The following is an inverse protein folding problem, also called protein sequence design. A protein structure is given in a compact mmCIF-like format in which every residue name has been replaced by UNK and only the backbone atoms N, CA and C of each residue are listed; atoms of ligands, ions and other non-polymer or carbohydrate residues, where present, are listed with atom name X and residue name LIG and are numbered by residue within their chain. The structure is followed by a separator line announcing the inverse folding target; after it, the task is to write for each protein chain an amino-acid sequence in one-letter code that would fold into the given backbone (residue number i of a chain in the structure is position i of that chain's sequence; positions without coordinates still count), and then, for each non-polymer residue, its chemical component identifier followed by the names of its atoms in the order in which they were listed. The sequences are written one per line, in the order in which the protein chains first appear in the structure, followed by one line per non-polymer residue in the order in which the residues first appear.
data_IF_221368852481
#
_entry.id   IF_221368852481
#
_cell.length_a   1.000
_cell.length_b   1.000
_cell.length_c   1.000
_cell.angle_alpha   90.00
_cell.angle_beta   90.00
_cell.angle_gamma   90.00
#
_symmetry.space_group_name_H-M   'P 1'
#
loop_
_entity.id
_entity.type
_entity.pdbx_description
1 polymer ?
#
# COMPACT_ATOMS: atom_id res chain seq x y z
N UNK A 1 -18.41 -3.44 -22.57
CA UNK A 1 -19.17 -1.79 -22.33
C UNK A 1 -18.40 -0.73 -22.30
N UNK A 2 -18.70 0.28 -22.96
CA UNK A 2 -18.01 1.74 -23.16
C UNK A 2 -17.41 1.94 -21.42
N UNK A 3 -16.63 2.63 -20.99
CA UNK A 3 -16.14 3.33 -19.93
C UNK A 3 -17.59 4.56 -19.39
N UNK A 4 -17.76 4.94 -20.43
CA UNK A 4 -18.61 6.14 -20.09
C UNK A 4 -19.97 5.55 -20.15
N UNK A 5 -20.47 4.01 -19.86
CA UNK A 5 -21.74 4.00 -19.77
C UNK A 5 -21.43 3.48 -17.86
N UNK A 6 -19.99 3.20 -17.56
CA UNK A 6 -19.93 2.32 -16.44
C UNK A 6 -19.95 3.44 -15.47
N UNK A 7 -19.18 4.90 -16.04
CA UNK A 7 -19.40 5.74 -15.57
C UNK A 7 -20.55 6.55 -15.22
N UNK A 8 -21.59 6.55 -16.05
CA UNK A 8 -22.97 6.77 -15.79
C UNK A 8 -23.66 5.56 -15.00
N UNK A 9 -23.36 4.60 -14.65
CA UNK A 9 -24.20 4.20 -13.39
C UNK A 9 -23.55 4.51 -12.48
N UNK A 10 -22.29 4.63 -12.35
CA UNK A 10 -21.82 5.25 -10.98
C UNK A 10 -22.73 6.76 -10.39
N UNK A 11 -22.66 7.24 -11.84
CA UNK A 11 -23.07 8.93 -11.23
C UNK A 11 -24.81 8.72 -10.92
N UNK A 12 -25.34 8.02 -11.44
CA UNK A 12 -27.05 7.46 -11.68
C UNK A 12 -27.08 7.29 -10.03
N UNK A 13 -26.42 6.12 -9.55
CA UNK A 13 -26.33 5.62 -8.33
C UNK A 13 -26.21 6.90 -7.33
N UNK A 14 -25.01 7.55 -7.48
CA UNK A 14 -24.52 8.84 -6.36
C UNK A 14 -25.03 9.56 -6.07
N UNK A 15 -26.29 10.23 -8.01
CA UNK A 15 -26.78 11.38 -7.82
C UNK A 15 -28.36 11.16 -7.10
N UNK A 16 -28.56 9.49 -6.72
CA UNK A 16 -29.46 9.39 -5.78
C UNK A 16 -29.48 9.76 -4.64
N UNK A 17 -28.11 9.53 -4.00
CA UNK A 17 -27.39 10.17 -2.43
C UNK A 17 -27.03 11.27 -2.26
N UNK A 18 -27.70 12.22 -3.26
CA UNK A 18 -27.06 13.59 -3.12
C UNK A 18 -26.24 14.20 -3.48
N UNK A 19 -24.98 13.39 -4.34
CA UNK A 19 -23.53 13.73 -4.90
C UNK A 19 -24.42 14.84 -6.43
N UNK A 20 -25.64 14.62 -6.43
CA UNK A 20 -26.21 15.69 -7.81
C UNK A 20 -26.40 16.99 -7.40
N UNK A 21 -27.02 16.85 -5.99
CA UNK A 21 -27.08 18.44 -5.42
C UNK A 21 -25.82 19.17 -4.98
N UNK A 22 -24.69 18.28 -4.77
CA UNK A 22 -23.55 18.75 -4.42
C UNK A 22 -22.55 19.48 -5.31
N UNK A 23 -22.98 18.67 -6.67
CA UNK A 23 -21.65 18.98 -7.78
C UNK A 23 -22.66 19.98 -8.65
N UNK A 24 -23.79 20.04 -8.76
CA UNK A 24 -24.83 21.03 -9.33
C UNK A 24 -23.97 22.25 -8.71
N UNK A 25 -23.83 22.42 -7.43
CA UNK A 25 -23.23 24.24 -6.82
C UNK A 25 -21.98 24.22 -7.18
N UNK A 26 -21.08 23.06 -8.11
CA UNK A 26 -19.94 23.38 -8.61
C UNK A 26 -19.82 23.43 -10.31
N UNK A 27 -21.18 23.55 -10.73
CA UNK A 27 -21.66 23.97 -11.99
C UNK A 27 -21.45 22.22 -12.78
N UNK A 28 -21.67 20.97 -12.20
CA UNK A 28 -21.71 20.22 -12.78
C UNK A 28 -22.94 18.85 -13.00
N UNK A 29 -23.80 18.94 -13.57
CA UNK A 29 -24.87 17.62 -13.62
C UNK A 29 -24.14 16.59 -14.05
N UNK A 30 -24.07 15.41 -13.02
CA UNK A 30 -23.44 13.74 -13.34
C UNK A 30 -24.60 12.98 -13.72
N UNK A 31 -26.01 13.77 -13.98
CA UNK A 31 -27.17 13.04 -14.66
C UNK A 31 -27.83 13.62 -16.20
N UNK A 32 -25.86 14.71 -16.49
CA UNK A 32 -27.07 14.78 -17.50
C UNK A 32 -26.91 13.74 -19.03
N UNK A 33 -27.77 14.08 -19.92
CA UNK A 33 -28.24 12.98 -20.79
C UNK A 33 -26.83 13.04 -21.85
N UNK A 34 -26.12 14.13 -22.37
CA UNK A 34 -24.93 13.58 -22.96
C UNK A 34 -24.00 13.63 -21.92
N UNK A 35 -23.98 12.49 -20.49
CA UNK A 35 -22.84 12.69 -19.35
C UNK A 35 -21.42 13.09 -20.18
N UNK A 36 -20.86 12.46 -21.51
CA UNK A 36 -19.19 12.49 -21.47
C UNK A 36 -19.35 13.99 -22.18
N UNK A 37 -20.03 14.71 -23.05
CA UNK A 37 -19.71 16.46 -23.06
C UNK A 37 -19.87 16.67 -22.12
N UNK A 38 -20.70 16.74 -20.99
CA UNK A 38 -20.87 17.74 -19.76
C UNK A 38 -19.82 16.89 -18.50
N UNK A 39 -19.08 15.89 -18.87
CA UNK A 39 -17.85 15.70 -17.86
C UNK A 39 -16.60 16.39 -18.28
N UNK A 40 -16.65 16.94 -19.78
CA UNK A 40 -15.33 17.41 -20.68
C UNK A 40 -15.70 18.94 -21.04
N UNK A 41 -16.76 19.45 -20.61
CA UNK A 41 -16.84 20.72 -20.62
C UNK A 41 -16.18 21.72 -19.56
N UNK A 42 -15.86 22.52 -20.04
CA UNK A 42 -15.43 23.76 -19.38
C UNK A 42 -16.62 23.93 -18.00
N UNK A 43 -15.74 24.40 -16.62
CA UNK A 43 -16.91 25.08 -15.51
C UNK A 43 -16.15 25.77 -14.86
N UNK A 44 -16.58 27.00 -15.29
CA UNK A 44 -16.33 28.92 -15.36
C UNK A 44 -15.70 28.95 -14.01
N UNK A 45 -16.87 28.34 -12.79
CA UNK A 45 -16.98 29.07 -11.33
C UNK A 45 -16.58 27.90 -10.16
N UNK A 46 -15.88 27.29 -10.69
CA UNK A 46 -15.82 25.82 -9.21
C UNK A 46 -15.59 26.61 -8.01
N UNK A 47 -16.78 26.56 -6.84
CA UNK A 47 -16.39 26.86 -5.46
C UNK A 47 -16.20 25.97 -4.65
N UNK A 48 -14.68 26.60 -4.34
CA UNK A 48 -13.62 26.34 -3.85
C UNK A 48 -13.88 26.46 -1.80
N UNK A 49 -15.43 27.50 -1.74
CA UNK A 49 -15.85 27.21 -0.54
C UNK A 49 -16.43 26.22 0.07
N UNK A 50 -16.70 25.59 -0.36
CA UNK A 50 -17.53 24.24 -0.20
C UNK A 50 -16.27 23.24 0.48
N UNK A 51 -16.88 22.80 1.46
CA UNK A 51 -16.10 21.69 2.39
C UNK A 51 -15.66 20.68 1.69
N UNK A 52 -14.60 20.48 1.72
CA UNK A 52 -13.73 19.30 1.00
C UNK A 52 -12.95 19.76 -0.59
N UNK A 53 -13.36 20.93 -0.94
CA UNK A 53 -13.25 21.32 -2.51
C UNK A 53 -12.10 22.03 -2.13
N UNK A 54 -11.52 22.98 -0.91
CA UNK A 54 -10.40 23.85 -0.73
C UNK A 54 -9.15 23.00 -1.50
N UNK A 55 -8.87 21.73 -1.62
CA UNK A 55 -7.98 21.53 -1.52
C UNK A 55 -8.06 20.95 -3.41
N UNK A 56 -8.79 21.32 -3.96
CA UNK A 56 -9.31 20.72 -5.58
C UNK A 56 -8.14 21.84 -6.68
N UNK A 57 -7.31 20.98 -7.13
CA UNK A 57 -6.21 21.76 -7.64
C UNK A 57 -6.52 23.24 -8.48
N UNK A 58 -5.93 23.98 -8.69
CA UNK A 58 -6.19 25.46 -9.10
C UNK A 58 -6.53 25.61 -10.68
N UNK A 59 -6.04 25.00 -10.93
CA UNK A 59 -6.14 24.54 -12.68
C UNK A 59 -7.02 23.74 -12.69
N UNK A 60 -7.30 23.18 -12.29
CA UNK A 60 -8.97 21.65 -12.51
C UNK A 60 -10.16 23.10 -13.25
N UNK A 61 -10.58 22.43 -14.09
CA UNK A 61 -11.52 23.21 -14.90
C UNK A 61 -12.57 22.68 -15.77
N UNK A 62 -13.07 21.45 -15.19
CA UNK A 62 -13.28 20.33 -16.29
C UNK A 62 -14.32 19.31 -15.06
N UNK A 63 -14.93 18.89 -15.15
CA UNK A 63 -15.46 17.51 -14.51
C UNK A 63 -14.54 16.04 -14.36
N UNK A 64 -14.41 16.00 -15.72
CA UNK A 64 -12.79 15.25 -15.81
C UNK A 64 -12.18 15.85 -16.76
N UNK A 65 -10.91 16.28 -16.63
CA UNK A 65 -9.82 16.38 -17.40
C UNK A 65 -8.62 15.19 -17.74
N UNK A 66 -8.55 15.41 -19.04
CA UNK A 66 -7.78 14.05 -19.35
C UNK A 66 -6.26 13.73 -18.97
N UNK A 67 -6.08 12.57 -18.46
CA UNK A 67 -4.71 11.96 -18.14
C UNK A 67 -4.10 12.56 -16.64
N UNK A 68 -5.48 13.48 -16.20
CA UNK A 68 -5.11 14.72 -14.58
C UNK A 68 -6.23 14.46 -13.70
N UNK A 69 -6.21 13.44 -12.76
CA UNK A 69 -6.78 12.96 -11.56
C UNK A 69 -7.02 14.15 -10.60
N UNK A 70 -5.99 15.48 -10.25
CA UNK A 70 -5.83 16.13 -9.25
C UNK A 70 -6.81 17.31 -10.41
N UNK A 71 -6.63 17.13 -11.37
CA UNK A 71 -7.83 18.57 -11.76
C UNK A 71 -9.17 18.04 -12.67
N UNK A 72 -9.48 16.70 -12.41
CA UNK A 72 -10.51 16.62 -12.27
C UNK A 72 -11.57 16.31 -11.33
N UNK A 73 -12.73 17.35 -11.57
CA UNK A 73 -13.29 17.74 -10.44
C UNK A 73 -14.37 16.50 -9.95
N UNK A 74 -14.94 15.81 -10.75
CA UNK A 74 -15.34 14.38 -10.29
C UNK A 74 -14.70 13.37 -9.29
N UNK A 75 -13.65 12.92 -9.71
CA UNK A 75 -12.52 12.19 -8.98
C UNK A 75 -12.36 12.83 -7.92
N UNK A 76 -11.66 13.96 -7.78
CA UNK A 76 -11.48 14.88 -6.55
C UNK A 76 -13.04 14.41 -5.19
N UNK A 77 -14.01 15.07 -6.26
CA UNK A 77 -15.12 14.98 -5.12
C UNK A 77 -15.25 13.62 -5.03
N UNK A 78 -15.20 12.34 -5.92
CA UNK A 78 -15.57 11.40 -5.38
C UNK A 78 -13.86 10.58 -4.59
N UNK A 79 -13.29 11.19 -4.55
CA UNK A 79 -11.52 10.38 -3.81
C UNK A 79 -11.23 10.76 -2.92
N UNK A 80 -11.42 12.21 -2.06
CA UNK A 80 -11.13 12.87 -1.66
C UNK A 80 -11.81 12.48 -0.18
N UNK A 81 -11.18 12.52 0.97
CA UNK A 81 -11.70 11.90 2.14
C UNK A 81 -12.35 13.20 2.97
N UNK A 82 -11.79 14.42 2.51
CA UNK A 82 -12.25 15.50 3.18
C UNK A 82 -13.74 16.33 2.41
N UNK A 83 -14.08 15.84 1.27
CA UNK A 83 -15.62 15.72 0.66
C UNK A 83 -16.50 14.78 1.35
N UNK A 84 -16.77 15.85 2.82
CA UNK A 84 -17.92 14.85 3.39
C UNK A 84 -18.83 15.87 3.59
N UNK A 85 -19.92 15.47 3.83
CA UNK A 85 -21.62 16.30 3.45
C UNK A 85 -22.40 15.46 4.60
N UNK A 86 -23.35 16.24 5.47
CA UNK A 86 -24.48 15.41 6.04
C UNK A 86 -25.55 15.18 5.36
N UNK A 87 -25.50 15.43 4.17
CA UNK A 87 -26.48 15.28 3.17
C UNK A 87 -26.23 14.19 1.94
N UNK A 88 -25.36 13.79 2.40
CA UNK A 88 -24.64 12.50 1.41
C UNK A 88 -25.02 11.48 2.46
N UNK A 89 -25.73 10.75 1.77
CA UNK A 89 -26.85 9.32 1.85
C UNK A 89 -25.50 8.02 1.91
N UNK A 90 -24.74 7.99 1.03
CA UNK A 90 -23.19 7.05 0.52
C UNK A 90 -22.35 7.82 -0.28
N UNK A 91 -21.10 7.11 -0.03
CA UNK A 91 -20.03 6.89 -1.00
C UNK A 91 -19.88 6.13 -1.59
N UNK A 92 -18.92 6.65 -2.81
CA UNK A 92 -18.36 5.24 -3.92
C UNK A 92 -17.47 4.43 -2.97
N UNK A 93 -17.63 3.12 -3.68
CA UNK A 93 -16.91 1.58 -3.01
C UNK A 93 -15.28 2.47 -4.23
N UNK A 94 -14.57 1.34 -4.08
CA UNK A 94 -13.20 1.10 -4.23
C UNK A 94 -13.14 0.91 -6.07
N UNK A 95 -14.29 0.08 -6.33
CA UNK A 95 -14.50 -0.14 -7.65
C UNK A 95 -14.79 1.26 -8.26
N UNK A 96 -15.90 1.67 -7.70
CA UNK A 96 -16.64 2.52 -8.37
C UNK A 96 -15.72 3.95 -8.60
N UNK A 97 -14.40 4.30 -7.98
CA UNK A 97 -13.31 4.83 -7.83
C UNK A 97 -12.83 4.68 -8.87
N UNK A 98 -12.22 3.34 -8.87
CA UNK A 98 -11.32 2.77 -10.03
C UNK A 98 -12.42 3.08 -11.27
N UNK A 99 -13.73 3.34 -11.71
CA UNK A 99 -14.12 3.09 -12.98
C UNK A 99 -13.88 5.00 -13.13
N UNK A 100 -13.87 5.79 -12.54
CA UNK A 100 -13.76 7.26 -12.35
C UNK A 100 -12.36 7.24 -12.67
N UNK A 101 -11.43 6.74 -11.86
CA UNK A 101 -10.30 6.43 -12.59
C UNK A 101 -10.04 6.64 -13.54
N UNK A 102 -10.06 5.14 -14.49
CA UNK A 102 -9.96 4.79 -15.72
C UNK A 102 -10.39 5.62 -15.98
N UNK A 103 -11.78 6.59 -16.11
CA UNK A 103 -12.43 7.26 -17.56
C UNK A 103 -11.30 8.66 -17.12
N UNK A 104 -10.85 9.07 -16.41
CA UNK A 104 -9.72 10.37 -16.73
C UNK A 104 -8.77 10.00 -17.03
N UNK A 105 -8.20 8.97 -17.25
CA UNK A 105 -7.07 8.29 -18.20
C UNK A 105 -7.82 8.04 -19.82
N UNK A 106 -8.89 7.91 -19.66
CA UNK A 106 -9.35 6.91 -21.06
C UNK A 106 -10.30 7.52 -21.86
N UNK A 107 -11.15 9.35 -20.92
CA UNK A 107 -11.36 9.77 -21.57
C UNK A 107 -10.96 10.29 -23.22
N UNK A 108 -9.41 10.47 -23.05
CA UNK A 108 -8.80 10.82 -24.57
C UNK A 108 -7.40 10.28 -24.65
N UNK A 109 -7.84 8.83 -24.97
CA UNK A 109 -6.41 7.96 -24.83
C UNK A 109 -5.53 8.31 -25.79
N UNK A 110 -4.28 8.76 -24.80
CA UNK A 110 -2.48 8.12 -25.98
C UNK A 110 -2.53 7.34 -26.62
N UNK A 111 -1.94 8.02 -27.65
CA UNK A 111 -1.15 6.53 -28.39
C UNK A 111 0.05 7.08 -27.67
N UNK A 112 1.00 5.45 -27.75
CA UNK A 112 2.70 5.44 -28.12
C UNK A 112 3.44 6.71 -27.99
N UNK A 113 2.91 6.79 -29.13
CA UNK A 113 3.90 8.16 -30.16
C UNK A 113 3.56 9.16 -28.99
N UNK A 114 1.95 9.70 -28.62
CA UNK A 114 1.86 10.76 -27.78
C UNK A 114 3.02 10.92 -26.44
N UNK A 115 3.02 9.21 -26.10
CA UNK A 115 3.70 9.31 -24.30
C UNK A 115 5.20 9.46 -24.77
N UNK A 116 5.93 9.09 -25.70
CA UNK A 116 6.91 9.25 -26.29
C UNK A 116 7.19 10.95 -26.29
N UNK A 117 6.15 11.65 -26.80
CA UNK A 117 6.63 12.86 -26.86
C UNK A 117 6.96 13.55 -25.44
N UNK A 118 6.08 13.18 -24.19
CA UNK A 118 6.37 13.53 -22.61
C UNK A 118 7.49 12.72 -22.63
N UNK A 119 8.08 12.11 -23.15
CA UNK A 119 9.29 11.48 -22.26
C UNK A 119 10.62 11.70 -23.44
N UNK A 120 11.27 12.26 -23.90
CA UNK A 120 11.58 12.94 -25.07
C UNK A 120 13.06 12.01 -24.27
N UNK A 121 13.78 11.09 -25.66
CA UNK A 121 14.94 10.39 -25.16
C UNK A 121 15.47 9.74 -23.77
N UNK A 122 14.13 9.27 -23.36
CA UNK A 122 13.72 8.96 -21.80
C UNK A 122 13.28 7.44 -22.19
N UNK A 123 14.07 6.24 -21.72
CA UNK A 123 12.84 5.07 -21.99
C UNK A 123 11.90 4.82 -21.22
N UNK A 124 10.29 5.39 -21.51
CA UNK A 124 9.23 4.35 -21.28
C UNK A 124 9.33 2.91 -20.36
N UNK A 125 8.81 2.48 -19.15
CA UNK A 125 8.60 1.12 -18.52
C UNK A 125 6.87 0.93 -18.17
N UNK A 126 6.27 -0.31 -18.17
CA UNK A 126 5.96 -0.90 -17.54
C UNK A 126 5.60 -0.91 -15.71
N UNK A 127 5.20 -0.14 -15.11
CA UNK A 127 5.85 0.74 -13.83
C UNK A 127 4.85 0.25 -12.81
N UNK A 128 4.49 -0.81 -11.78
CA UNK A 128 3.39 -0.79 -10.72
C UNK A 128 3.67 0.01 -9.72
N UNK A 129 2.67 1.05 -8.82
CA UNK A 129 2.52 1.35 -8.15
C UNK A 129 1.24 1.02 -6.92
N UNK A 130 1.86 1.29 -5.44
CA UNK A 130 1.06 1.45 -4.58
C UNK A 130 0.52 3.00 -4.56
N UNK A 131 -0.75 3.28 -4.83
CA UNK A 131 -1.42 4.94 -5.00
C UNK A 131 -2.08 5.16 -4.28
N UNK A 132 -2.51 6.05 -3.68
CA UNK A 132 -3.61 6.82 -2.86
C UNK A 132 -3.96 8.20 -3.05
N UNK A 133 -5.26 9.06 -3.08
CA UNK A 133 -5.31 10.22 -3.41
C UNK A 133 -5.64 10.49 -1.71
N UNK A 134 -4.23 11.26 -1.68
CA UNK A 134 -4.28 12.16 -0.48
C UNK A 134 -4.95 13.53 -0.65
N UNK A 135 -5.49 14.68 0.82
CA UNK A 135 -4.75 15.73 0.68
C UNK A 135 -3.72 16.35 0.45
N UNK A 136 -4.08 18.05 0.14
CA UNK A 136 -2.70 18.20 0.18
C UNK A 136 -1.78 18.54 1.02
N UNK A 137 -2.12 18.43 2.38
CA UNK A 137 -0.97 18.49 3.38
C UNK A 137 0.02 17.13 3.19
N UNK A 138 -0.54 16.08 2.38
CA UNK A 138 -0.27 14.71 2.35
C UNK A 138 0.52 14.52 1.27
N UNK A 139 0.48 15.73 0.20
CA UNK A 139 1.09 15.25 -1.14
C UNK A 139 3.00 16.28 -1.15
N UNK A 140 3.41 15.75 -1.74
CA UNK A 140 4.96 16.18 -2.22
C UNK A 140 5.17 17.56 -2.29
N UNK A 141 4.40 18.40 -3.12
CA UNK A 141 4.19 19.72 -3.72
C UNK A 141 3.55 20.61 -2.46
N UNK A 142 2.55 19.74 -1.85
CA UNK A 142 1.69 20.27 -0.86
C UNK A 142 0.68 21.60 -1.21
N UNK A 143 0.30 21.45 -2.47
CA UNK A 143 -0.51 22.56 -2.52
C UNK A 143 -1.81 22.27 -3.30
N UNK A 144 -2.55 20.73 -3.82
CA UNK A 144 -3.91 20.51 -3.93
C UNK A 144 -3.91 19.09 -3.38
N UNK A 145 -4.95 18.68 -3.16
CA UNK A 145 -5.05 17.20 -2.96
C UNK A 145 -4.49 16.03 -4.44
N UNK A 146 -3.88 15.03 -3.89
CA UNK A 146 -3.59 14.33 -5.29
C UNK A 146 -3.69 12.98 -5.50
N UNK A 147 -2.88 12.22 -6.33
CA UNK A 147 -2.38 11.04 -6.27
C UNK A 147 -1.20 10.69 -5.87
N UNK A 148 -0.74 10.07 -4.37
CA UNK A 148 0.81 9.74 -4.11
C UNK A 148 0.52 8.52 -4.73
N UNK A 149 2.04 8.69 -4.76
CA UNK A 149 2.43 7.28 -5.78
C UNK A 149 3.91 6.95 -4.42
N UNK A 150 3.70 5.21 -4.31
CA UNK A 150 4.85 4.44 -3.57
C UNK A 150 5.39 3.32 -4.37
N UNK A 151 6.90 3.05 -4.67
CA UNK A 151 6.99 1.83 -5.56
C UNK A 151 6.97 0.92 -4.14
N UNK A 152 6.30 1.44 -2.95
CA UNK A 152 6.58 -0.30 -1.94
C UNK A 152 4.99 0.42 -1.37
N UNK A 153 4.23 -0.75 -1.54
CA UNK A 153 3.17 -0.92 -0.38
C UNK A 153 2.98 -1.60 0.32
N UNK A 154 2.24 -1.35 1.88
CA UNK A 154 2.34 -1.72 2.84
C UNK A 154 0.88 -2.62 3.01
N UNK A 155 1.09 -3.55 3.51
CA UNK A 155 -0.24 -4.52 3.98
C UNK A 155 0.02 -5.06 5.17
N UNK A 156 -0.62 -5.24 6.04
CA UNK A 156 -0.69 -5.48 7.73
C UNK A 156 -1.56 -6.51 8.05
N UNK A 157 -0.94 -7.70 8.90
CA UNK A 157 -1.45 -9.16 8.95
C UNK A 157 -2.25 -8.76 10.25
N UNK A 158 -3.44 -9.49 10.47
CA UNK A 158 -4.94 -9.37 10.86
C UNK A 158 -5.48 -10.37 11.46
N UNK A 159 -6.30 -10.66 12.39
CA UNK A 159 -7.08 -11.81 12.95
C UNK A 159 -8.83 -11.34 12.24
N UNK A 160 -8.97 -10.17 11.61
CA UNK A 160 -10.41 -10.48 11.11
C UNK A 160 -9.95 -9.74 9.74
N UNK A 161 -11.42 -9.66 8.72
CA UNK A 161 -11.44 -8.94 7.43
C UNK A 161 -11.40 -7.87 7.26
N UNK A 162 -10.80 -7.05 6.31
CA UNK A 162 -10.96 -5.90 6.17
C UNK A 162 -12.04 -5.08 6.23
N UNK A 163 -12.15 -3.73 6.86
CA UNK A 163 -13.47 -3.22 6.44
C UNK A 163 -13.27 -1.95 5.78
N UNK A 164 -13.64 -1.34 4.54
CA UNK A 164 -13.56 -0.21 3.81
C UNK A 164 -14.64 0.41 4.73
N UNK A 165 -14.46 1.50 4.77
CA UNK A 165 -15.11 2.60 5.37
C UNK A 165 -15.24 3.99 4.24
N UNK A 166 -16.33 3.51 3.26
CA UNK A 166 -16.85 4.19 2.01
C UNK A 166 -16.39 5.94 2.28
N UNK A 167 -17.11 6.59 3.67
CA UNK A 167 -17.20 7.68 3.93
C UNK A 167 -15.70 8.79 3.93
N UNK A 168 -14.27 7.43 4.58
CA UNK A 168 -13.55 7.93 4.82
C UNK A 168 -12.48 7.85 3.67
N UNK A 169 -13.23 6.48 2.74
CA UNK A 169 -11.99 6.73 1.38
C UNK A 169 -10.76 5.82 2.21
N UNK A 170 -10.69 5.00 3.41
CA UNK A 170 -9.97 4.00 3.93
C UNK A 170 -10.19 2.87 4.43
N UNK A 171 -9.60 2.12 5.19
CA UNK A 171 -9.70 0.71 5.88
C UNK A 171 -9.30 1.12 7.39
N UNK A 172 -10.92 0.52 7.55
CA UNK A 172 -10.42 0.66 9.00
C UNK A 172 -9.51 -0.49 9.99
N UNK A 173 -8.82 -0.41 11.29
CA UNK A 173 -8.19 -1.58 11.78
C UNK A 173 -8.43 -1.84 12.71
N UNK A 174 -9.53 -1.67 13.27
CA UNK A 174 -10.30 -1.69 14.31
C UNK A 174 -11.21 -2.67 14.48
N UNK A 175 -12.09 -3.93 14.95
CA UNK A 175 -12.97 -3.97 15.01
C UNK A 175 -13.85 -3.22 16.13
N UNK A 176 -15.09 -2.85 16.11
CA UNK A 176 -16.22 -2.17 16.86
C UNK A 176 -16.83 -3.12 18.23
N UNK A 177 -16.47 -2.68 19.41
CA UNK A 177 -17.14 -3.09 20.42
C UNK A 177 -16.26 -4.35 20.63
N UNK A 178 -15.24 -4.62 20.45
CA UNK A 178 -14.00 -5.56 20.63
C UNK A 178 -12.62 -4.61 20.94
N UNK A 179 -12.07 -4.69 22.54
CA UNK A 179 -11.48 -4.34 23.01
C UNK A 179 -10.13 -5.15 23.45
N UNK A 180 -10.36 -6.04 22.29
CA UNK A 180 -8.94 -7.55 23.15
C UNK A 180 -8.97 -7.83 21.84
N UNK A 181 -7.57 -7.75 21.71
CA UNK A 181 -6.98 -8.62 20.20
C UNK A 181 -7.03 -8.97 18.86
N UNK A 182 -8.25 -8.46 18.67
CA UNK A 182 -9.13 -8.48 17.29
C UNK A 182 -8.86 -7.66 16.52
N UNK A 183 -8.21 -7.61 15.15
CA UNK A 183 -7.04 -6.94 14.28
C UNK A 183 -7.61 -7.05 12.68
N UNK A 184 -7.94 -5.98 12.08
CA UNK A 184 -8.46 -6.17 10.69
C UNK A 184 -6.89 -6.32 9.81
N UNK A 185 -7.29 -7.13 9.07
CA UNK A 185 -5.88 -6.42 7.99
C UNK A 185 -6.58 -5.95 6.93
N UNK A 186 -5.33 -4.75 6.99
CA UNK A 186 -5.02 -3.68 5.93
C UNK A 186 -4.38 -4.00 4.87
N UNK A 187 -5.23 -4.01 3.80
CA UNK A 187 -4.37 -3.95 2.33
C UNK A 187 -4.19 -2.86 1.48
N UNK A 188 -3.33 -3.20 0.96
CA UNK A 188 -2.65 -2.33 -0.23
C UNK A 188 -3.18 -2.33 -1.69
N UNK A 189 -3.21 -0.79 -2.52
CA UNK A 189 -3.74 -1.10 -3.67
C UNK A 189 -2.55 -0.83 -4.59
N UNK A 190 -2.85 -1.45 -5.50
CA UNK A 190 -1.54 -1.31 -6.72
C UNK A 190 -1.97 -0.94 -8.05
N UNK A 191 -1.76 -0.32 -9.26
CA UNK A 191 -1.85 -0.29 -10.31
C UNK A 191 -0.62 -0.28 -11.21
N UNK A 192 -1.11 -0.53 -12.25
CA UNK A 192 0.17 -0.18 -13.43
C UNK A 192 0.30 0.87 -14.23
N UNK A 193 1.24 1.44 -14.35
CA UNK A 193 1.08 2.65 -14.94
C UNK A 193 2.67 2.75 -16.46
N UNK A 194 2.21 3.53 -17.74
CA UNK A 194 3.23 3.73 -18.41
C UNK A 194 4.38 4.94 -17.64
N UNK A 195 5.36 4.77 -17.24
CA UNK A 195 6.12 6.06 -16.44
C UNK A 195 7.79 5.70 -17.21
N UNK A 196 8.27 6.60 -16.67
CA UNK A 196 9.36 7.24 -16.79
C UNK A 196 10.48 7.86 -15.93
N UNK A 197 11.66 7.50 -16.20
CA UNK A 197 12.94 7.71 -14.90
C UNK A 197 13.10 9.42 -15.03
N UNK A 198 12.92 10.43 -14.03
CA UNK A 198 12.92 11.76 -13.80
C UNK A 198 13.50 12.10 -12.84
N UNK A 199 14.76 13.30 -12.60
CA UNK A 199 15.23 13.41 -11.56
C UNK A 199 14.45 13.90 -10.56
N UNK A 200 14.57 13.73 -9.30
CA UNK A 200 13.53 14.73 -8.15
C UNK A 200 13.17 15.86 -8.70
N UNK A 201 12.23 16.54 -8.00
CA UNK A 201 11.41 17.82 -7.94
C UNK A 201 10.35 18.14 -6.72
N UNK A 202 10.87 18.73 -5.45
CA UNK A 202 10.20 19.04 -4.79
C UNK A 202 9.15 19.70 -4.54
N UNK A 203 8.55 20.92 -5.77
CA UNK A 203 7.62 21.17 -6.36
C UNK A 203 6.49 20.49 -7.10
N UNK A 204 6.80 19.19 -7.59
CA UNK A 204 6.08 18.20 -8.47
C UNK A 204 6.00 16.70 -7.75
N UNK A 205 7.29 15.99 -7.92
CA UNK A 205 7.10 14.64 -7.64
C UNK A 205 8.49 14.13 -6.65
N UNK A 206 8.44 13.12 -5.82
CA UNK A 206 9.63 13.03 -5.46
C UNK A 206 9.33 12.05 -4.09
N UNK A 207 9.84 12.01 -3.09
CA UNK A 207 9.76 11.78 -1.74
C UNK A 207 9.21 12.73 -0.76
N UNK A 208 7.85 12.34 -0.53
CA UNK A 208 7.20 13.36 0.53
C UNK A 208 7.89 13.98 1.61
N UNK A 209 9.47 13.81 1.58
CA UNK A 209 10.30 14.37 2.84
C UNK A 209 11.57 14.67 1.64
N UNK A 210 11.65 15.71 0.51
CA UNK A 210 13.06 16.20 0.08
C UNK A 210 14.19 16.02 0.61
N UNK A 211 15.21 15.40 0.61
CA UNK A 211 16.24 15.77 1.05
C UNK A 211 17.40 16.01 0.32
N UNK A 212 18.46 16.84 0.92
CA UNK A 212 19.45 17.36 -0.03
C UNK A 212 19.84 15.71 -1.25
N UNK A 213 20.43 16.27 -2.46
CA UNK A 213 20.84 15.12 -3.68
C UNK A 213 19.52 14.62 -3.95
N UNK A 214 17.90 14.44 -3.65
CA UNK A 214 17.02 13.77 -4.10
C UNK A 214 16.85 14.61 -5.70
N UNK A 215 16.99 15.61 -5.74
CA UNK A 215 16.82 16.63 -7.19
C UNK A 215 18.13 15.49 -8.08
N UNK A 216 19.58 15.30 -7.70
CA UNK A 216 20.16 14.42 -8.54
C UNK A 216 19.74 13.06 -8.64
N UNK A 217 18.77 12.30 -8.03
CA UNK A 217 18.48 10.66 -7.87
C UNK A 217 17.14 10.38 -8.76
N UNK A 218 17.29 9.61 -9.54
CA UNK A 218 16.24 8.61 -10.28
C UNK A 218 15.05 8.90 -9.63
N UNK A 219 13.81 8.33 -10.18
CA UNK A 219 12.45 8.62 -9.41
C UNK A 219 11.75 8.41 -10.86
N UNK A 220 11.10 6.80 -10.60
CA UNK A 220 9.82 6.63 -11.81
C UNK A 220 8.79 7.57 -11.79
N UNK A 221 8.10 8.03 -12.44
CA UNK A 221 6.92 8.83 -12.09
C UNK A 221 5.79 8.24 -13.51
N UNK A 222 5.26 8.08 -12.69
CA UNK A 222 4.14 7.59 -13.91
C UNK A 222 3.48 8.67 -14.79
N UNK A 223 2.86 8.15 -16.34
CA UNK A 223 2.38 9.04 -17.25
C UNK A 223 1.22 8.57 -17.21
N UNK A 224 0.76 7.46 -17.59
CA UNK A 224 -0.55 6.74 -17.99
C UNK A 224 -0.92 5.45 -17.19
N UNK A 225 -1.88 5.64 -16.58
CA UNK A 225 -2.46 4.11 -16.45
C UNK A 225 -2.97 3.50 -17.18
N UNK A 226 -2.40 2.19 -16.75
CA UNK A 226 -2.83 1.03 -17.49
C UNK A 226 -3.88 0.17 -16.84
N UNK A 227 -5.37 -0.23 -17.40
CA UNK A 227 -6.25 -0.16 -17.46
C UNK A 227 -7.05 -1.63 -18.62
N UNK A 228 -7.64 -2.26 -18.88
CA UNK A 228 -8.59 -3.55 -19.46
C UNK A 228 -9.05 -2.51 -20.56
N UNK A 229 -8.88 -2.74 -21.31
CA UNK A 229 -10.13 -2.62 -23.16
C UNK A 229 -9.22 -1.45 -23.95
N UNK A 230 -9.96 -1.36 -24.65
CA UNK A 230 -9.62 -0.60 -26.06
C UNK A 230 -10.13 1.18 -25.74
N UNK A 231 -10.16 1.17 -24.51
CA UNK A 231 -10.24 2.96 -24.38
C UNK A 231 -9.21 3.65 -23.25
N UNK A 232 -8.46 2.43 -23.01
CA UNK A 232 -6.79 2.71 -22.32
C UNK A 232 -6.00 3.48 -22.98
N UNK A 233 -5.44 2.58 -24.07
CA UNK A 233 -4.45 3.41 -25.37
C UNK A 233 -4.84 2.98 -26.86
N UNK A 234 -4.60 4.42 -27.34
CA UNK A 234 -5.30 4.38 -28.86
C UNK A 234 -4.61 3.16 -29.74
N UNK A 235 -5.42 1.97 -30.25
CA UNK A 235 -5.11 1.48 -31.36
C UNK A 235 -4.96 -0.28 -30.11
N UNK A 236 -5.12 -0.25 -29.03
CA UNK A 236 -4.49 -1.43 -28.08
C UNK A 236 -5.73 -1.82 -27.62
N UNK A 237 -6.13 -2.87 -27.42
CA UNK A 237 -7.35 -3.45 -26.58
C UNK A 237 -6.32 -4.34 -25.59
N UNK A 238 -5.96 -3.51 -24.12
CA UNK A 238 -5.49 -4.23 -23.40
C UNK A 238 -5.50 -5.32 -22.52
N UNK A 239 -5.12 -6.23 -21.84
CA UNK A 239 -5.22 -7.25 -20.92
C UNK A 239 -3.85 -6.81 -20.05
N UNK A 240 -4.44 -5.99 -18.95
CA UNK A 240 -3.43 -5.83 -17.36
C UNK A 240 -4.19 -7.05 -16.52
N UNK A 241 -2.91 -7.52 -15.91
CA UNK A 241 -2.88 -8.20 -14.53
C UNK A 241 -2.05 -8.19 -13.98
N UNK A 242 -2.15 -8.42 -12.20
CA UNK A 242 -1.15 -8.13 -11.43
C UNK A 242 -0.81 -9.24 -10.88
N UNK A 243 0.38 -9.82 -10.90
CA UNK A 243 0.76 -11.06 -10.54
C UNK A 243 1.73 -10.59 -8.81
N UNK A 244 1.07 -11.45 -7.89
CA UNK A 244 1.80 -11.30 -6.47
C UNK A 244 2.69 -12.74 -5.98
N UNK A 245 3.91 -12.25 -5.38
CA UNK A 245 4.97 -12.77 -4.90
C UNK A 245 5.55 -12.52 -3.77
N UNK A 246 5.37 -13.76 -2.71
CA UNK A 246 5.48 -12.79 -1.33
C UNK A 246 6.38 -14.08 -0.61
N UNK A 247 7.17 -13.98 0.16
CA UNK A 247 7.78 -14.71 0.69
C UNK A 247 7.93 -14.94 2.30
N UNK A 248 7.89 -15.63 3.41
CA UNK A 248 8.50 -15.35 4.79
C UNK A 248 9.59 -16.28 4.36
N UNK A 249 10.80 -15.63 5.22
CA UNK A 249 11.50 -16.73 5.02
C UNK A 249 12.64 -16.41 6.47
N UNK A 250 12.21 -15.61 7.65
CA UNK A 250 12.28 -15.27 9.30
C UNK A 250 13.07 -16.40 9.90
N UNK A 251 12.57 -17.61 9.91
CA UNK A 251 13.15 -18.62 10.72
C UNK A 251 14.28 -19.19 10.16
N UNK A 252 14.51 -19.48 8.71
CA UNK A 252 15.38 -19.89 8.27
C UNK A 252 16.52 -19.05 7.73
N UNK A 253 16.23 -17.40 8.14
CA UNK A 253 17.34 -16.17 8.38
C UNK A 253 18.27 -16.75 9.52
N UNK A 254 17.17 -16.51 10.65
CA UNK A 254 17.71 -17.26 12.13
C UNK A 254 18.68 -17.91 12.09
N UNK A 255 18.54 -18.94 11.44
CA UNK A 255 19.23 -20.48 10.87
C UNK A 255 20.17 -20.09 10.58
N UNK A 256 20.27 -19.12 9.16
CA UNK A 256 21.82 -18.77 8.58
C UNK A 256 22.76 -17.74 9.60
N UNK A 257 22.38 -17.31 10.27
CA UNK A 257 22.91 -16.34 11.18
C UNK A 257 23.27 -16.45 12.53
N UNK A 258 22.71 -17.69 12.81
CA UNK A 258 23.09 -18.28 14.26
C UNK A 258 23.20 -19.70 14.28
N UNK A 259 24.58 -19.72 14.81
CA UNK A 259 25.31 -20.94 14.20
C UNK A 259 24.96 -22.06 15.79
N UNK A 260 25.01 -23.26 14.91
CA UNK A 260 24.60 -24.24 15.94
C UNK A 260 23.29 -24.51 17.17
N UNK A 261 22.20 -24.03 15.60
CA UNK A 261 20.65 -23.77 16.61
C UNK A 261 19.51 -25.27 16.07
N UNK A 262 20.73 -26.21 15.84
CA UNK A 262 20.14 -27.35 15.73
C UNK A 262 19.56 -28.27 14.22
N UNK A 263 18.82 -26.73 13.55
CA UNK A 263 18.76 -27.33 12.14
C UNK A 263 19.78 -26.42 11.26
N UNK A 264 20.09 -27.37 9.89
CA UNK A 264 20.43 -26.88 8.70
C UNK A 264 19.54 -26.97 7.15
N UNK A 265 20.43 -26.98 6.13
CA UNK A 265 19.96 -27.94 4.58
C UNK A 265 20.11 -29.14 4.82
N UNK A 266 18.93 -29.93 4.33
CA UNK A 266 17.88 -29.48 3.55
C UNK A 266 16.35 -29.37 4.85
N UNK A 267 16.79 -29.02 5.58
CA UNK A 267 15.24 -28.96 6.17
C UNK A 267 15.20 -27.35 5.98
N UNK A 268 15.68 -26.23 6.51
CA UNK A 268 15.60 -25.12 6.69
C UNK A 268 15.00 -24.15 5.16
N UNK A 269 14.82 -25.05 4.07
CA UNK A 269 14.73 -24.58 2.74
C UNK A 269 13.27 -25.04 2.67
N UNK A 270 12.81 -26.22 4.01
CA UNK A 270 11.57 -26.17 3.43
C UNK A 270 10.74 -25.62 4.87
N UNK A 271 8.98 -25.58 4.43
CA UNK A 271 8.50 -25.32 5.04
C UNK A 271 8.26 -25.82 6.74
N UNK A 272 7.66 -24.83 8.12
CA UNK A 272 7.98 -24.06 8.15
C UNK A 272 8.85 -22.80 7.91
N UNK A 273 10.11 -22.96 7.77
CA UNK A 273 11.25 -22.31 7.63
C UNK A 273 11.41 -21.23 6.49
N UNK A 274 10.50 -21.68 5.06
CA UNK A 274 10.44 -20.99 4.27
C UNK A 274 9.06 -21.08 3.80
N UNK A 275 7.77 -20.11 3.45
CA UNK A 275 6.73 -20.70 2.61
C UNK A 275 6.02 -19.11 2.06
N UNK A 276 5.63 -19.21 1.25
CA UNK A 276 5.02 -18.36 0.12
C UNK A 276 3.51 -18.52 0.61
N UNK A 277 2.39 -19.32 1.12
CA UNK A 277 1.27 -19.42 0.94
C UNK A 277 0.67 -19.00 2.43
N UNK A 278 -0.72 -18.49 2.51
CA UNK A 278 -1.14 -17.82 3.71
C UNK A 278 -0.65 -16.12 3.80
N UNK A 279 -0.09 -15.63 2.67
CA UNK A 279 0.72 -14.41 3.62
C UNK A 279 0.09 -13.45 3.28
N UNK A 280 -0.84 -13.07 1.83
CA UNK A 280 -1.58 -12.15 0.83
C UNK A 280 -1.37 -12.93 -0.51
N UNK A 281 -3.19 -12.31 -0.83
CA UNK A 281 -3.52 -12.28 -2.21
C UNK A 281 -4.46 -11.02 -3.05
N UNK A 282 -4.67 -11.24 -4.24
CA UNK A 282 -5.54 -10.19 -4.88
C UNK A 282 -6.82 -10.60 -4.37
N UNK A 283 -7.97 -9.79 -3.77
CA UNK A 283 -9.34 -9.79 -3.54
C UNK A 283 -9.85 -9.81 -5.00
N UNK A 284 -10.99 -11.03 -5.10
CA UNK A 284 -11.83 -10.81 -6.43
C UNK A 284 -13.15 -10.12 -6.14
N UNK A 285 -13.30 -9.74 -4.78
CA UNK A 285 -14.52 -9.06 -4.62
C UNK A 285 -14.60 -7.77 -5.24
N UNK A 286 -15.86 -7.69 -6.14
CA UNK A 286 -16.22 -6.89 -7.22
C UNK A 286 -16.41 -5.50 -6.53
N UNK A 287 -16.39 -4.96 -5.54
CA UNK A 287 -16.64 -3.75 -5.04
C UNK A 287 -15.32 -3.28 -4.22
N UNK A 288 -14.58 -3.95 -4.53
CA UNK A 288 -12.81 -3.40 -4.33
C UNK A 288 -11.85 -3.22 -5.87
N UNK A 289 -12.44 -3.74 -7.02
CA UNK A 289 -12.43 -3.31 -8.37
C UNK A 289 -10.98 -4.60 -8.34
N UNK A 290 -10.33 -3.65 -9.23
CA UNK A 290 -8.89 -4.71 -9.45
C UNK A 290 -7.65 -4.07 -8.50
N UNK A 291 -6.91 -4.96 -8.20
CA UNK A 291 -5.32 -4.61 -7.60
C UNK A 291 -5.24 -3.75 -6.24
N UNK A 292 -6.14 -4.56 -5.61
CA UNK A 292 -6.27 -4.81 -3.79
C UNK A 292 -5.52 -5.77 -3.29
N UNK A 293 -4.42 -6.11 -2.80
CA UNK A 293 -3.69 -6.98 -2.05
C UNK A 293 -4.05 -7.09 -1.13
N UNK A 294 -4.83 -8.12 -0.39
CA UNK A 294 -5.38 -8.46 1.31
C UNK A 294 -4.10 -9.50 1.64
N UNK A 295 -3.74 -9.07 2.92
CA UNK A 295 -3.43 -10.29 4.03
C UNK A 295 -4.51 -11.76 4.12
N UNK A 296 -4.06 -12.10 4.86
CA UNK A 296 -4.91 -13.66 4.62
C UNK A 296 -5.07 -13.21 5.60
N UNK A 297 -6.42 -13.78 6.74
CA UNK A 297 -6.52 -13.35 7.44
C UNK A 297 -6.82 -14.99 8.93
N UNK A 298 -5.85 -14.81 9.76
CA UNK A 298 -5.52 -15.96 10.54
C UNK A 298 -6.32 -15.86 12.01
N UNK A 299 -6.79 -16.95 12.86
CA UNK A 299 -6.97 -17.03 13.55
C UNK A 299 -6.29 -16.17 14.78
N UNK A 300 -4.93 -16.40 14.87
CA UNK A 300 -4.10 -16.00 15.77
C UNK A 300 -2.98 -14.72 14.75
N UNK A 301 -2.73 -13.59 15.59
CA UNK A 301 -1.37 -13.14 14.80
C UNK A 301 -0.29 -13.89 14.90
N UNK A 302 0.08 -14.82 15.80
CA UNK A 302 1.65 -15.64 15.91
C UNK A 302 0.57 -17.09 16.14
N UNK A 303 1.64 -18.18 15.61
CA UNK A 303 1.27 -19.71 15.43
C UNK A 303 2.82 -20.01 15.72
N UNK A 304 2.32 -21.16 17.04
CA UNK A 304 3.66 -22.27 17.44
C UNK A 304 3.96 -22.78 16.23
N UNK A 305 5.39 -22.96 15.62
CA UNK A 305 5.83 -23.61 14.10
C UNK A 305 6.35 -25.15 14.74
N UNK A 306 5.25 -25.70 13.89
CA UNK A 306 5.32 -27.12 13.90
C UNK A 306 6.57 -27.60 12.60
N UNK A 307 7.02 -28.38 13.10
CA UNK A 307 8.09 -29.28 12.12
C UNK A 307 7.82 -30.86 12.22
N UNK A 308 7.73 -31.45 11.31
CA UNK A 308 7.51 -33.24 11.43
C UNK A 308 6.63 -33.90 12.26
N UNK A 309 5.30 -32.66 12.68
CA UNK A 309 4.74 -33.10 13.43
C UNK A 309 5.27 -32.86 15.08
N UNK A 310 5.63 -32.26 15.28
CA UNK A 310 6.42 -32.20 16.22
C UNK A 310 6.72 -30.25 16.57
N UNK A 311 6.78 -29.49 17.77
CA UNK A 311 7.23 -27.97 18.10
C UNK A 311 8.51 -27.80 17.67
N UNK A 312 8.09 -27.08 16.60
CA UNK A 312 9.69 -26.54 16.09
C UNK A 312 10.92 -25.50 16.97
N UNK A 313 11.88 -26.33 17.46
CA UNK A 313 12.21 -25.24 18.34
C UNK A 313 13.63 -24.73 17.60
N UNK A 314 14.30 -24.19 18.79
CA UNK A 314 16.03 -24.16 18.20
C UNK A 314 17.02 -23.82 19.73
N UNK A 315 17.95 -24.36 19.75
CA UNK A 315 18.88 -24.17 20.14
C UNK A 315 19.54 -22.77 20.62
N UNK A 316 19.29 -21.94 21.95
CA UNK A 316 19.57 -20.35 22.06
C UNK A 316 20.85 -20.46 22.12
N UNK A 317 21.77 -19.90 21.52
CA UNK A 317 23.36 -19.89 21.90
C UNK A 317 23.59 -19.03 23.08
N UNK A 318 24.45 -19.40 23.39
CA UNK A 318 25.10 -18.96 24.84
C UNK A 318 25.84 -17.48 24.38
N UNK A 319 25.42 -16.64 25.45
CA UNK A 319 26.30 -15.14 25.37
C UNK A 319 26.14 -14.82 23.97
N UNK A 320 24.73 -14.63 23.81
CA UNK A 320 24.48 -14.11 22.55
C UNK A 320 23.67 -12.70 22.80
N UNK A 321 24.01 -11.96 22.07
CA UNK A 321 23.03 -10.06 22.10
C UNK A 321 22.02 -10.11 22.83
N UNK A 322 21.41 -9.35 23.65
CA UNK A 322 20.32 -9.21 24.19
C UNK A 322 19.68 -8.12 23.78
N UNK A 323 18.74 -7.33 23.63
CA UNK A 323 17.74 -6.36 24.39
C UNK A 323 16.71 -7.04 25.19
N UNK A 324 17.14 -6.01 26.11
CA UNK A 324 16.33 -6.82 27.63
C UNK A 324 15.67 -8.13 27.44
N UNK A 325 14.91 -8.64 27.40
CA UNK A 325 14.74 -10.46 27.28
C UNK A 325 14.44 -10.55 25.77
N UNK A 326 14.72 -10.31 24.52
CA UNK A 326 14.66 -10.82 23.67
C UNK A 326 16.46 -11.04 23.34
N UNK A 327 16.25 -12.10 22.15
CA UNK A 327 17.62 -12.56 21.55
C UNK A 327 17.18 -11.40 19.82
N UNK A 328 19.04 -10.61 20.64
CA UNK A 328 19.15 -9.79 19.28
C UNK A 328 20.51 -10.44 18.31
N UNK A 329 20.10 -10.38 16.96
CA UNK A 329 21.23 -10.77 15.58
C UNK A 329 20.95 -9.66 15.32
N UNK A 330 22.60 -9.25 15.12
CA UNK A 330 22.95 -7.74 14.93
C UNK A 330 23.01 -7.81 13.35
N UNK A 331 23.15 -6.14 13.15
CA UNK A 331 22.85 -5.87 11.75
C UNK A 331 24.50 -6.39 11.03
N UNK A 332 25.03 -6.45 9.56
CA UNK A 332 26.04 -6.87 9.35
C UNK A 332 27.03 -5.30 9.32
N UNK A 333 28.13 -5.29 10.06
CA UNK A 333 28.59 -4.64 10.49
C UNK A 333 29.44 -3.24 9.25
N UNK A 334 29.65 -4.22 8.16
CA UNK A 334 30.23 -3.54 7.14
C UNK A 334 29.08 -2.71 6.64
N UNK A 335 28.22 -3.43 6.16
CA UNK A 335 26.90 -3.30 5.55
C UNK A 335 25.78 -2.13 5.91
N UNK A 336 25.45 -2.28 7.45
CA UNK A 336 24.65 -2.18 7.64
C UNK A 336 23.40 -3.03 7.51
N UNK A 337 23.51 -3.98 6.61
CA UNK A 337 22.42 -5.05 6.71
C UNK A 337 21.59 -5.73 7.56
N UNK A 338 20.57 -6.40 7.51
CA UNK A 338 19.99 -7.14 8.35
C UNK A 338 19.74 -8.56 7.82
N UNK A 339 20.82 -9.26 8.10
CA UNK A 339 20.33 -10.92 6.95
C UNK A 339 19.10 -11.70 8.15
N UNK A 340 18.58 -11.47 9.29
CA UNK A 340 17.85 -12.11 9.75
C UNK A 340 16.96 -10.55 10.35
N UNK A 341 15.67 -11.30 11.23
CA UNK A 341 15.18 -10.84 12.31
C UNK A 341 15.85 -10.12 13.59
N UNK A 342 15.96 -8.77 13.60
CA UNK A 342 16.98 -8.24 14.16
C UNK A 342 16.33 -8.85 15.57
N UNK A 343 15.25 -9.03 16.69
CA UNK A 343 14.84 -9.82 17.62
C UNK A 343 14.65 -10.84 17.43
N UNK A 344 14.67 -12.27 18.41
CA UNK A 344 13.88 -13.08 18.02
C UNK A 344 13.50 -13.58 19.63
N UNK A 345 12.16 -13.68 19.27
CA UNK A 345 11.63 -14.90 20.49
C UNK A 345 11.87 -15.73 21.30
N UNK A 346 12.37 -15.74 22.27
CA UNK A 346 13.06 -16.88 23.12
C UNK A 346 12.79 -17.47 24.26
N UNK A 347 11.51 -16.92 24.94
CA UNK A 347 11.24 -16.57 26.19
C UNK A 347 10.71 -17.67 26.92
N UNK A 348 9.78 -18.70 25.51
CA UNK A 348 9.51 -20.14 25.64
C UNK A 348 9.80 -21.22 25.51
N UNK A 349 10.79 -21.58 27.12
CA UNK A 349 11.47 -22.47 26.97
C UNK A 349 10.70 -24.01 26.77
N UNK A 350 11.10 -25.00 25.99
CA UNK A 350 10.87 -26.41 25.87
C UNK A 350 11.69 -27.28 26.50
N UNK A 351 10.79 -28.10 27.29
CA UNK A 351 11.36 -29.01 28.10
C UNK A 351 11.69 -30.48 27.49
N UNK A 352 12.84 -31.14 28.36
CA UNK A 352 12.78 -32.57 27.32
C UNK A 352 11.59 -32.84 27.20
N UNK A 353 10.66 -33.25 28.35
CA UNK A 353 9.16 -33.63 28.61
C UNK A 353 8.51 -33.17 27.98
N UNK A 354 8.47 -32.18 26.95
CA UNK A 354 7.78 -31.65 25.85
C UNK A 354 6.66 -30.42 26.57
N UNK A 355 7.19 -30.22 27.71
CA UNK A 355 6.19 -29.65 28.32
C UNK A 355 6.91 -27.73 27.93
N UNK A 356 6.03 -26.45 27.81
CA UNK A 356 6.32 -24.91 27.45
C UNK A 356 6.85 -24.64 29.05
N UNK A 357 8.07 -24.03 29.38
CA UNK A 357 8.05 -23.38 30.57
C UNK A 357 8.28 -21.38 30.22
N UNK A 358 7.37 -20.75 30.30
CA UNK A 358 7.19 -19.30 29.94
C UNK A 358 8.39 -18.58 30.91
N UNK A 359 9.38 -18.37 30.56
CA UNK A 359 10.34 -17.97 31.29
C UNK A 359 9.75 -15.98 31.61
N UNK A 360 8.98 -15.86 31.11
CA UNK A 360 8.54 -14.22 32.31
C UNK A 360 8.35 -14.43 33.33
N UNK A 361 7.69 -15.64 33.68
CA UNK A 361 7.87 -16.55 35.21
C UNK A 361 8.79 -15.97 36.27
N UNK A 362 9.84 -15.85 35.89
CA UNK A 362 11.26 -15.97 36.29
C UNK A 362 11.62 -14.57 36.68
N UNK A 363 12.10 -14.30 37.84
CA UNK A 363 13.04 -13.13 38.95
C UNK A 363 13.50 -12.51 37.26
N UNK A 364 14.75 -12.83 36.75
CA UNK A 364 15.14 -12.70 35.95
C UNK A 364 15.77 -13.49 34.50
N UNK A 365 14.65 -12.64 33.83
CA UNK A 365 14.24 -13.40 32.30
C UNK A 365 16.20 -13.17 31.37
N UNK A 366 16.27 -11.81 31.45
CA UNK A 366 17.49 -11.36 30.86
C UNK A 366 18.75 -12.27 30.87
N UNK A 367 18.74 -12.93 32.52
CA UNK A 367 19.82 -13.47 32.68
C UNK A 367 19.76 -15.27 32.01
N UNK A 368 18.71 -15.74 31.88
CA UNK A 368 18.42 -17.19 31.36
C UNK A 368 18.70 -17.03 30.04
N UNK A 369 18.23 -15.93 29.57
CA UNK A 369 18.19 -16.05 27.88
C UNK A 369 19.56 -15.30 27.61
N UNK A 370 20.25 -14.68 28.44
CA UNK A 370 22.03 -14.28 28.61
C UNK A 370 22.56 -15.71 27.99
N UNK A 371 22.34 -16.74 29.02
CA UNK A 371 23.05 -17.57 29.36
C UNK A 371 22.95 -18.80 28.51
N UNK A 372 21.63 -18.96 27.45
CA UNK A 372 21.18 -19.40 26.51
C UNK A 372 21.53 -21.25 26.62
N UNK A 373 21.40 -22.01 25.63
CA UNK A 373 21.59 -23.08 26.12
C UNK A 373 20.38 -24.04 25.95
N UNK A 374 19.22 -23.73 25.61
CA UNK A 374 18.25 -24.09 25.87
C UNK A 374 17.47 -24.12 24.74
N UNK A 375 16.14 -25.35 24.47
CA UNK A 375 15.58 -24.83 23.37
C UNK A 375 14.04 -23.87 23.29
N UNK A 376 14.03 -23.24 22.55
CA UNK A 376 13.08 -22.28 22.59
C UNK A 376 12.26 -22.39 21.24
N UNK A 377 11.30 -22.15 21.82
CA UNK A 377 9.57 -22.49 20.60
C UNK A 377 9.75 -21.33 19.77
N UNK A 378 9.73 -22.26 17.92
CA UNK A 378 9.48 -20.81 16.69
C UNK A 378 7.93 -20.54 16.83
N UNK A 379 7.86 -19.41 16.35
CA UNK A 379 6.71 -18.67 15.73
C UNK A 379 6.84 -18.45 15.05
N UNK A 380 5.48 -18.53 13.71
CA UNK A 380 4.88 -18.01 12.64
C UNK A 380 4.23 -16.71 12.28
N UNK A 381 4.47 -15.74 11.99
CA UNK A 381 3.94 -14.51 12.01
C UNK A 381 2.93 -13.80 10.86
N UNK A 382 2.70 -14.75 9.81
CA UNK A 382 2.60 -15.14 8.54
C UNK A 382 2.71 -13.43 7.63
N UNK A 383 3.40 -12.79 8.10
CA UNK A 383 4.37 -11.78 7.29
C UNK A 383 5.24 -12.01 6.18
N UNK A 384 5.59 -11.14 5.11
CA UNK A 384 6.36 -11.73 4.29
C UNK A 384 6.39 -10.81 3.38
N UNK A 385 7.47 -10.51 2.60
CA UNK A 385 8.68 -9.47 1.75
C UNK A 385 8.26 -9.70 0.07
N UNK A 386 8.08 -8.96 -1.03
CA UNK A 386 7.91 -9.51 -2.11
C UNK A 386 7.21 -8.50 -3.00
N UNK A 387 7.13 -8.87 -4.11
CA UNK A 387 6.44 -7.86 -5.61
C UNK A 387 5.59 -7.97 -6.03
N UNK A 388 5.40 -7.35 -6.23
CA UNK A 388 3.66 -6.83 -7.58
C UNK A 388 4.52 -6.39 -8.27
N UNK A 389 4.22 -7.48 -9.54
CA UNK A 389 4.40 -7.47 -11.42
C UNK A 389 3.20 -7.22 -11.96
N UNK A 390 3.21 -6.13 -13.79
CA UNK A 390 2.39 -5.92 -13.95
C UNK A 390 2.64 -7.21 -15.18
N UNK A 391 1.50 -7.59 -15.98
CA UNK A 391 1.67 -8.70 -16.98
C UNK A 391 0.93 -7.26 -17.69
N UNK A 392 1.08 -7.19 -19.28
CA UNK A 392 0.14 -6.95 -20.19
C UNK A 392 0.99 -7.06 -21.25
N UNK A 393 0.67 -7.95 -22.52
CA UNK A 393 1.29 -8.95 -23.22
C UNK A 393 0.86 -8.06 -24.67
N UNK A 394 0.14 -6.74 -24.95
CA UNK A 394 -0.19 -6.52 -25.99
C UNK A 394 0.61 -5.14 -25.91
N UNK A 395 1.44 -4.88 -24.94
CA UNK A 395 2.40 -3.71 -24.89
C UNK A 395 4.06 -4.04 -24.73
N UNK A 396 3.96 -5.48 -24.42
CA UNK A 396 5.31 -6.65 -24.24
C UNK A 396 6.46 -5.91 -25.50
N UNK A 397 5.95 -5.83 -26.23
CA UNK A 397 6.82 -5.14 -27.60
C UNK A 397 7.90 -3.90 -27.72
N UNK A 398 6.49 -3.00 -27.70
CA UNK A 398 6.63 -1.43 -27.76
C UNK A 398 7.63 -1.03 -26.00
N UNK A 399 7.13 -1.59 -24.93
CA UNK A 399 7.53 -1.31 -23.87
C UNK A 399 8.20 -2.57 -23.00
N UNK A 400 8.91 -2.99 -23.76
CA UNK A 400 9.74 -4.34 -22.86
C UNK A 400 10.07 -4.52 -21.44
N UNK A 401 10.04 -2.70 -20.76
CA UNK A 401 11.18 -2.82 -19.38
C UNK A 401 9.56 -2.86 -18.66
N UNK A 402 9.61 -3.89 -17.46
CA UNK A 402 8.88 -4.08 -16.61
C UNK A 402 9.02 -3.28 -15.56
N UNK A 403 9.00 -3.19 -14.56
CA UNK A 403 9.28 -2.82 -13.06
C UNK A 403 8.71 -2.93 -12.11
N UNK A 404 8.89 -4.01 -11.31
CA UNK A 404 7.03 -4.50 -10.31
C UNK A 404 7.97 -3.75 -9.15
N UNK A 405 6.97 -3.41 -8.24
CA UNK A 405 6.66 -2.58 -6.52
C UNK A 405 7.19 -3.74 -6.06
N UNK A 406 7.66 -2.95 -4.54
CA UNK A 406 7.97 -3.82 -3.74
C UNK A 406 6.60 -3.80 -2.68
N UNK A 407 6.57 -5.02 -2.36
CA UNK A 407 5.26 -5.05 -1.54
C UNK A 407 5.75 -5.80 -0.10
N UNK A 408 5.27 -5.10 0.66
CA UNK A 408 5.34 -5.76 2.19
C UNK A 408 3.89 -6.35 2.97
N UNK A 409 4.07 -7.51 3.70
CA UNK A 409 3.20 -7.81 4.17
C UNK A 409 3.50 -7.90 5.54
N UNK A 410 3.07 -6.92 6.71
CA UNK A 410 3.95 -6.42 8.12
C UNK A 410 2.70 -6.88 8.94
N UNK A 411 3.41 -6.77 10.32
CA UNK A 411 2.39 -6.70 11.83
C UNK A 411 1.23 -5.97 11.64
N UNK A 412 0.69 -5.74 12.30
CA UNK A 412 -1.10 -4.99 12.53
C UNK A 412 0.24 -3.75 12.94
N UNK A 413 -0.84 -2.69 12.80
CA UNK A 413 -0.85 -0.99 12.91
C UNK A 413 -1.15 -1.29 14.19
N UNK A 414 -0.28 -1.18 15.55
CA UNK A 414 -0.76 -0.33 16.57
C UNK A 414 -1.08 0.89 16.82
N UNK A 415 -0.46 1.33 16.65
CA UNK A 415 -0.90 3.17 16.22
C UNK A 415 -1.59 3.84 15.27
N UNK A 416 -2.61 3.49 14.81
CA UNK A 416 -3.26 3.72 13.21
C UNK A 416 -3.53 5.18 13.44
N UNK A 417 -4.02 5.60 14.13
CA UNK A 417 -4.35 7.03 14.53
C UNK A 417 -3.48 8.11 14.58
N UNK A 418 -1.75 7.30 14.16
CA UNK A 418 -0.71 8.17 14.47
C UNK A 418 0.20 8.04 13.58
N UNK A 419 -0.15 9.49 12.35
CA UNK A 419 0.51 9.11 11.16
C UNK A 419 1.93 9.81 11.56
N UNK A 420 3.02 8.62 10.97
CA UNK A 420 4.47 8.85 11.09
C UNK A 420 4.97 10.54 10.84
N UNK A 421 4.44 10.69 10.04
CA UNK A 421 4.40 11.95 9.27
C UNK A 421 3.88 13.15 10.44
N UNK A 422 2.74 13.15 11.07
CA UNK A 422 2.68 14.04 11.78
C UNK A 422 3.81 14.25 12.91
N UNK A 423 4.21 13.04 13.77
CA UNK A 423 5.06 12.83 14.29
C UNK A 423 6.34 13.47 14.25
N UNK A 424 7.24 13.33 12.71
CA UNK A 424 8.28 13.99 12.57
C UNK A 424 8.10 15.44 12.05
N UNK A 425 6.97 15.71 11.61
CA UNK A 425 6.81 17.47 11.74
C UNK A 425 6.39 18.26 12.87
N UNK A 426 5.79 17.52 13.94
CA UNK A 426 5.67 17.84 15.49
C UNK A 426 7.25 18.08 15.89
N UNK A 427 8.26 16.86 15.59
CA UNK A 427 9.22 17.26 16.20
C UNK A 427 10.24 18.16 15.36
N UNK A 428 10.02 17.78 14.17
CA UNK A 428 10.92 19.36 13.61
C UNK A 428 10.63 20.93 13.78
N UNK A 429 9.12 20.84 14.27
CA UNK A 429 8.93 22.20 14.99
C UNK A 429 9.50 21.96 16.08
N UNK A 430 9.34 21.16 17.39
CA UNK A 430 10.14 21.10 18.38
C UNK A 430 11.76 21.56 18.13
N UNK A 431 12.36 21.23 17.79
CA UNK A 431 13.64 21.85 17.14
C UNK A 431 13.57 23.26 16.63
N UNK A 432 13.10 23.54 16.10
CA UNK A 432 12.72 25.15 15.58
C UNK A 432 12.87 25.67 16.79
N UNK A 433 11.50 25.46 17.72
CA UNK A 433 11.14 26.45 18.63
C UNK A 433 12.04 26.31 19.69
N UNK A 434 12.94 25.22 19.72
CA UNK A 434 14.22 25.45 20.65
C UNK A 434 15.63 26.25 20.29
N UNK A 435 15.44 25.81 19.05
CA UNK A 435 16.77 26.88 18.25
C UNK A 435 16.50 28.82 18.27
N UNK A 436 15.22 28.53 18.46
CA UNK A 436 15.18 30.34 18.68
C UNK A 436 15.23 30.66 20.10
#
# INVERSE_FOLDING_TARGET
MALIDEVKQVCDRLASVGWRDLLLQQGLDITATNLQQELTKELPAINRQIVGFEDFAFEGKRGIEAGNPSRSLLFHALASPNVVSANLGAYPTLAELEIIENFVYGVQPPSLQDLQVLAPRQPLAIAVFASEYRPASETVHRQHADLCFSRTGVARVGTAKALYNDKLRGFLPAVEGDLKETFRVLPARYSAYIAVQRTGNQDAFGPLRFQDEDDTRLFWVPLHKLFNGTECIRGFDLQVALNAHHVNQKLRRIHLALKNTGWDEPDISNPPFIFTEGIAEFTTASEFGTGLLVPVVHPNLIEAATYQGKLLTFKVPPNSPTLSSSLAIPADKTTGARHAPEYVHVRHKILPNGQQENLNDQKDVEAVVKAGGYDAQHYLDFTGDGSIEAICPELAVAIPRNVPAYSLVTAPDFFPSCDQRELLEWTDRMDRAIST
#
